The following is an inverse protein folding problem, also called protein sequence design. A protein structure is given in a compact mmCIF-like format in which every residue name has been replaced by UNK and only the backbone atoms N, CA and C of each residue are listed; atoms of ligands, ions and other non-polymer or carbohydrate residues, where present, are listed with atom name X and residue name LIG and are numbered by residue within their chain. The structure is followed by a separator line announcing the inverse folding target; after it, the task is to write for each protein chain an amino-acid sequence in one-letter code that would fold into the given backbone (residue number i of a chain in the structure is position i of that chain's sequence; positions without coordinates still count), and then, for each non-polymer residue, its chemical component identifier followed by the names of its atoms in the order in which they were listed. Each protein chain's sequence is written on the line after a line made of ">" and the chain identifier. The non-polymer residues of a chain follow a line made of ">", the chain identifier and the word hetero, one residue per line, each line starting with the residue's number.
data_IF_396739080360
#
_entry.id   IF_396739080360
#
_cell.length_a   1.000
_cell.length_b   1.000
_cell.length_c   1.000
_cell.angle_alpha   90.00
_cell.angle_beta   90.00
_cell.angle_gamma   90.00
#
_symmetry.space_group_name_H-M   'P 1'
#
loop_
_entity.id
_entity.type
_entity.pdbx_description
1 polymer ?
#
# COMPACT_ATOMS: atom_id res chain seq x y z
N UNK A 1 -22.51 13.68 -11.33
CA UNK A 1 -21.25 13.52 -11.72
C UNK A 1 -21.31 14.33 -13.35
N UNK A 2 -20.17 14.98 -13.56
CA UNK A 2 -19.92 15.49 -14.73
C UNK A 2 -19.14 14.56 -16.23
N UNK A 3 -19.60 14.15 -17.14
CA UNK A 3 -18.44 13.20 -18.02
C UNK A 3 -18.39 13.84 -19.20
N UNK A 4 -17.46 14.57 -19.69
CA UNK A 4 -17.27 15.26 -21.31
C UNK A 4 -17.58 13.51 -22.38
N UNK A 5 -18.13 14.26 -23.30
CA UNK A 5 -18.23 13.37 -24.63
C UNK A 5 -16.66 13.12 -24.84
N UNK A 6 -16.72 11.75 -24.93
CA UNK A 6 -15.11 11.06 -25.45
C UNK A 6 -14.37 11.60 -26.82
N UNK A 7 -15.08 12.38 -27.63
CA UNK A 7 -14.96 13.28 -28.76
C UNK A 7 -13.80 14.63 -28.04
N UNK A 8 -14.25 15.05 -26.99
CA UNK A 8 -13.94 16.25 -26.42
C UNK A 8 -13.05 15.89 -25.64
N UNK A 9 -12.76 14.41 -24.99
CA UNK A 9 -12.09 14.48 -24.23
C UNK A 9 -10.75 14.11 -24.62
N UNK A 10 -10.85 13.58 -25.99
CA UNK A 10 -9.52 13.66 -26.77
C UNK A 10 -9.19 14.75 -27.59
N UNK A 11 -9.99 15.43 -27.81
CA UNK A 11 -9.50 16.76 -28.25
C UNK A 11 -8.48 17.78 -27.02
N UNK A 12 -9.34 18.12 -25.85
CA UNK A 12 -8.63 18.20 -24.94
C UNK A 12 -7.19 17.59 -24.91
N UNK A 13 -7.31 16.36 -24.54
CA UNK A 13 -5.61 15.73 -24.18
C UNK A 13 -4.75 16.16 -24.98
N UNK A 14 -5.33 15.81 -26.73
CA UNK A 14 -4.43 16.57 -27.73
C UNK A 14 -3.79 18.04 -27.51
N UNK A 15 -4.98 19.02 -27.24
CA UNK A 15 -4.33 20.02 -26.72
C UNK A 15 -3.43 20.39 -25.82
N UNK A 16 -3.56 19.62 -24.68
CA UNK A 16 -2.67 19.49 -23.42
C UNK A 16 -1.73 19.36 -23.85
N UNK A 17 -1.46 18.17 -24.60
CA UNK A 17 0.15 17.92 -24.82
C UNK A 17 0.71 18.78 -25.85
N UNK A 18 0.02 19.35 -26.77
CA UNK A 18 0.51 20.29 -27.66
C UNK A 18 1.13 21.92 -27.35
N UNK A 19 -0.08 22.18 -25.50
CA UNK A 19 0.42 23.43 -24.96
C UNK A 19 1.15 23.37 -24.14
N UNK A 20 1.73 22.24 -23.21
CA UNK A 20 1.97 22.25 -22.24
C UNK A 20 3.04 21.12 -22.31
N UNK A 21 4.58 21.86 -21.25
CA UNK A 21 5.55 20.58 -21.52
C UNK A 21 4.79 19.20 -20.62
N UNK A 22 6.17 18.18 -20.33
CA UNK A 22 5.57 16.81 -19.69
C UNK A 22 5.77 17.59 -17.75
N UNK A 23 6.46 18.29 -17.77
CA UNK A 23 6.63 18.58 -16.42
C UNK A 23 4.86 19.56 -16.04
N UNK A 24 4.68 20.37 -16.38
CA UNK A 24 3.52 21.06 -16.44
C UNK A 24 2.23 20.21 -16.22
N UNK A 25 2.45 19.12 -17.51
CA UNK A 25 1.18 17.80 -17.27
C UNK A 25 1.43 17.03 -16.06
N UNK A 26 2.32 17.01 -15.50
CA UNK A 26 2.65 16.11 -14.49
C UNK A 26 2.32 16.73 -13.34
N UNK A 27 2.28 18.09 -12.88
CA UNK A 27 2.43 19.00 -12.61
C UNK A 27 0.71 19.24 -12.20
N UNK A 28 -0.85 18.86 -13.47
CA UNK A 28 -1.63 18.82 -13.32
C UNK A 28 -2.17 17.35 -12.80
N UNK A 29 -1.09 16.43 -13.06
CA UNK A 29 -1.75 14.83 -12.62
C UNK A 29 -1.21 14.82 -10.87
N UNK A 30 -0.20 15.56 -10.90
CA UNK A 30 -0.42 15.50 -9.24
C UNK A 30 -1.09 16.48 -8.14
N UNK A 31 -1.60 17.42 -8.57
CA UNK A 31 -2.95 18.14 -8.19
C UNK A 31 -3.93 17.27 -8.38
N UNK A 32 -4.42 16.60 -9.29
CA UNK A 32 -5.83 16.10 -9.53
C UNK A 32 -5.58 15.06 -8.31
N UNK A 33 -4.35 14.01 -8.02
CA UNK A 33 -3.79 12.84 -7.25
C UNK A 33 -4.05 13.73 -5.65
N UNK A 34 -3.91 14.89 -5.29
CA UNK A 34 -3.68 15.14 -4.07
C UNK A 34 -5.57 15.41 -3.72
N UNK A 35 -6.28 16.21 -4.75
CA UNK A 35 -7.70 16.73 -4.83
C UNK A 35 -8.40 15.85 -4.85
N UNK A 36 -8.41 14.23 -5.30
CA UNK A 36 -9.31 12.93 -5.01
C UNK A 36 -8.85 12.26 -4.08
N UNK A 37 -7.29 12.34 -3.71
CA UNK A 37 -7.07 11.44 -2.51
C UNK A 37 -8.13 12.59 -1.56
N UNK A 38 -7.79 14.01 -0.96
CA UNK A 38 -8.47 14.28 -0.26
C UNK A 38 -10.01 13.81 -0.08
N UNK A 39 -10.77 14.00 -1.44
CA UNK A 39 -12.16 13.30 -1.80
C UNK A 39 -12.37 11.72 -0.94
N UNK A 40 -11.47 10.77 -1.04
CA UNK A 40 -11.53 9.44 -1.04
C UNK A 40 -11.49 9.15 -1.78
N UNK A 41 -11.44 9.58 -3.12
CA UNK A 41 -11.17 8.83 -4.41
C UNK A 41 -9.87 7.98 -4.64
N UNK A 42 -9.59 7.29 -4.04
CA UNK A 42 -7.84 6.70 -3.78
C UNK A 42 -7.52 5.84 -5.47
N UNK A 43 -8.22 5.01 -6.13
CA UNK A 43 -8.17 4.42 -7.19
C UNK A 43 -7.89 5.53 -8.07
N UNK A 44 -8.21 6.78 -8.66
CA UNK A 44 -8.69 7.58 -9.65
C UNK A 44 -7.15 8.77 -8.83
N UNK A 45 -7.07 8.86 -7.61
CA UNK A 45 -6.01 9.32 -7.71
C UNK A 45 -4.34 8.36 -7.26
N UNK A 46 -4.15 7.31 -7.64
CA UNK A 46 -3.31 6.40 -7.59
C UNK A 46 -3.37 6.41 -9.19
N UNK A 47 -4.43 6.41 -9.73
CA UNK A 47 -3.51 6.44 -11.47
C UNK A 47 -3.59 8.03 -11.95
N UNK A 48 -3.29 9.18 -11.15
CA UNK A 48 -3.03 10.11 -11.30
C UNK A 48 -1.59 10.38 -10.69
N UNK A 49 -1.40 10.01 -9.60
CA UNK A 49 -0.32 9.95 -9.23
C UNK A 49 1.05 9.47 -10.19
N UNK A 50 0.71 8.17 -10.10
CA UNK A 50 1.47 7.40 -10.86
C UNK A 50 1.75 7.70 -12.71
N UNK A 51 0.72 8.74 -13.43
CA UNK A 51 0.52 9.28 -14.48
C UNK A 51 1.50 10.34 -14.43
N UNK A 52 1.53 11.24 -13.18
CA UNK A 52 2.77 12.17 -12.73
C UNK A 52 4.14 11.89 -12.58
N UNK A 53 4.35 10.53 -12.81
CA UNK A 53 6.04 10.24 -12.22
C UNK A 53 5.88 9.89 -10.79
N UNK A 54 5.37 10.33 -9.94
CA UNK A 54 5.33 10.54 -8.43
C UNK A 54 4.89 9.00 -7.72
N UNK A 55 5.87 7.75 -8.09
CA UNK A 55 5.80 6.76 -7.63
C UNK A 55 5.83 6.87 -5.78
N UNK A 56 6.25 7.91 -5.20
CA UNK A 56 6.43 8.03 -3.91
C UNK A 56 5.18 8.41 -3.49
N UNK A 57 4.39 9.26 -3.78
CA UNK A 57 3.01 9.66 -3.88
C UNK A 57 1.93 7.99 -4.00
N UNK A 58 2.09 7.79 -5.27
CA UNK A 58 1.33 6.63 -5.11
C UNK A 58 1.81 5.23 -4.37
N UNK A 59 2.75 5.10 -4.16
CA UNK A 59 2.75 4.42 -2.62
C UNK A 59 2.27 4.69 -0.99
N UNK A 60 2.46 6.16 -1.01
CA UNK A 60 2.04 6.40 0.41
C UNK A 60 0.41 6.35 -0.05
N UNK A 61 -0.23 6.31 -0.74
CA UNK A 61 -1.80 5.97 -1.13
C UNK A 61 -1.93 4.40 -0.89
N UNK A 62 -1.57 4.00 -1.66
CA UNK A 62 -1.59 2.58 -0.96
C UNK A 62 -1.53 1.61 0.67
N UNK A 63 -0.22 2.53 1.20
CA UNK A 63 -0.25 2.28 2.15
C UNK A 63 -0.84 2.78 3.17
N UNK A 64 -1.41 3.95 3.06
CA UNK A 64 -2.54 4.45 4.02
C UNK A 64 -3.77 4.46 3.67
N UNK A 65 -3.96 3.64 2.84
CA UNK A 65 -5.62 2.83 2.35
C UNK A 65 -5.78 1.36 2.51
N UNK A 66 -4.67 0.94 2.95
CA UNK A 66 -4.49 -0.88 2.60
C UNK A 66 -5.59 -1.17 3.94
N UNK A 67 -5.13 -1.32 4.77
CA UNK A 67 -6.11 -1.90 6.25
C UNK A 67 -7.56 -1.49 6.24
N UNK A 68 -8.04 -0.21 5.77
CA UNK A 68 -9.35 0.65 5.25
C UNK A 68 -10.12 -0.52 4.72
N UNK A 69 -9.38 -0.72 3.74
CA UNK A 69 -9.79 -1.42 2.60
C UNK A 69 -9.56 -2.85 2.58
N UNK A 70 -9.09 -3.94 3.61
CA UNK A 70 -8.72 -5.01 3.43
C UNK A 70 -10.11 -5.35 4.71
N UNK A 71 -10.02 -4.42 5.63
CA UNK A 71 -12.02 -4.33 6.54
C UNK A 71 -12.98 -4.49 6.10
N UNK A 72 -12.95 -3.55 4.80
CA UNK A 72 -14.01 -3.67 3.93
C UNK A 72 -14.08 -5.30 2.92
N UNK A 73 -13.28 -5.94 3.02
CA UNK A 73 -13.13 -7.21 2.50
C UNK A 73 -13.23 -7.07 0.71
N UNK A 74 -12.17 -5.40 0.65
CA UNK A 74 -12.12 -4.86 -1.20
C UNK A 74 -11.09 -5.65 -1.67
N UNK A 75 -10.57 -6.28 -1.44
CA UNK A 75 -9.16 -7.25 -1.76
C UNK A 75 -9.15 -7.54 -3.16
N UNK A 76 -9.79 -7.78 -4.23
CA UNK A 76 -9.77 -7.69 -5.16
C UNK A 76 -8.73 -5.78 -5.81
N UNK A 77 -9.52 -4.51 -5.47
CA UNK A 77 -9.21 -3.59 -5.27
C UNK A 77 -7.60 -3.36 -4.92
N UNK A 78 -6.70 -3.63 -3.98
CA UNK A 78 -6.15 -4.17 -3.50
C UNK A 78 -4.79 -4.88 -4.47
N UNK A 79 -5.66 -5.93 -4.75
CA UNK A 79 -4.43 -6.64 -5.39
C UNK A 79 -4.43 -5.69 -6.77
N UNK A 80 -5.59 -4.65 -7.70
CA UNK A 80 -5.24 -4.32 -8.28
C UNK A 80 -3.95 -3.00 -8.19
N UNK A 81 -4.67 -2.19 -7.03
CA UNK A 81 -3.46 -1.33 -6.58
C UNK A 81 -1.74 -2.08 -6.33
N UNK A 82 -1.76 -3.06 -6.05
CA UNK A 82 -0.36 -3.34 -5.85
C UNK A 82 0.44 -3.86 -7.09
N UNK A 83 -0.68 -4.34 -8.09
CA UNK A 83 0.08 -4.28 -9.44
C UNK A 83 0.16 -3.55 -9.93
N UNK A 84 -0.35 -2.09 -10.23
CA UNK A 84 -0.30 -0.47 -10.48
C UNK A 84 1.48 0.07 -9.88
N UNK A 85 1.64 -0.90 -9.11
CA UNK A 85 3.05 -0.45 -8.72
C UNK A 85 3.95 -0.98 -9.19
N UNK A 86 5.43 -0.63 -9.06
CA UNK A 86 6.58 -1.01 -9.71
C UNK A 86 7.13 -2.01 -8.57
N UNK A 87 7.53 -2.91 -9.17
CA UNK A 87 8.38 -4.32 -7.97
C UNK A 87 9.14 -3.49 -7.05
N UNK A 88 10.80 -2.64 -7.35
CA UNK A 88 11.22 -2.12 -6.79
C UNK A 88 10.85 -0.87 -5.81
N UNK A 89 9.53 -0.09 -6.24
CA UNK A 89 9.23 0.81 -5.34
C UNK A 89 8.41 -0.27 -4.06
N UNK A 90 8.04 -1.66 -4.47
CA UNK A 90 7.04 -2.40 -3.43
C UNK A 90 8.22 -3.09 -2.16
N UNK A 91 9.29 -3.42 -3.02
CA UNK A 91 10.79 -4.11 -2.23
C UNK A 91 11.41 -3.17 -1.72
N UNK A 92 11.38 -1.76 -1.32
CA UNK A 92 12.06 -0.90 -0.65
C UNK A 92 11.30 -0.42 -0.06
N UNK A 93 9.61 -0.28 0.37
CA UNK A 93 9.27 -0.15 1.44
C UNK A 93 8.11 -0.95 2.20
N UNK A 94 8.62 -1.29 3.18
CA UNK A 94 8.23 -2.12 4.29
C UNK A 94 6.50 -2.43 4.65
N UNK A 95 5.81 -1.21 4.68
CA UNK A 95 4.49 -0.79 4.70
C UNK A 95 4.13 -1.75 3.21
N UNK A 96 4.61 -1.78 2.06
CA UNK A 96 4.15 -2.32 0.90
C UNK A 96 4.59 -3.54 0.74
N UNK A 97 5.42 -4.00 0.98
CA UNK A 97 6.13 -5.76 1.38
C UNK A 97 5.23 -6.28 2.50
N UNK A 98 4.21 -5.85 3.48
CA UNK A 98 3.58 -6.53 4.71
C UNK A 98 2.10 -6.72 3.34
N UNK A 99 1.88 -5.32 2.95
CA UNK A 99 0.34 -5.38 2.25
C UNK A 99 0.76 -6.66 0.93
N UNK A 100 1.82 -6.89 0.44
CA UNK A 100 2.03 -8.28 -0.60
C UNK A 100 1.40 -9.29 0.72
N UNK A 101 2.46 -9.17 1.71
CA UNK A 101 1.91 -10.72 2.70
C UNK A 101 0.69 -10.52 2.99
N UNK A 102 -0.17 -9.77 3.07
CA UNK A 102 -1.33 -9.32 3.73
C UNK A 102 -2.28 -10.64 2.50
N UNK A 103 -1.91 -9.90 1.24
CA UNK A 103 -2.25 -10.34 -0.06
C UNK A 103 -2.31 -11.89 0.21
N UNK A 104 -0.72 -12.26 0.12
CA UNK A 104 -0.60 -13.99 0.14
C UNK A 104 -0.93 -14.68 1.47
N UNK A 105 -1.98 -14.01 2.02
CA UNK A 105 -2.57 -14.49 3.60
C UNK A 105 -3.95 -14.68 2.93
N UNK A 106 -4.33 -13.98 2.55
CA UNK A 106 -5.69 -13.76 2.15
C UNK A 106 -5.56 -14.56 0.71
N UNK A 107 -4.98 -15.13 0.09
CA UNK A 107 -5.08 -16.22 -0.85
C UNK A 107 -4.55 -17.63 -0.23
N UNK A 108 -4.33 -17.67 0.88
CA UNK A 108 -3.40 -18.89 1.46
C UNK A 108 -2.43 -19.66 1.56
N UNK A 109 -1.60 -18.30 0.29
CA UNK A 109 -0.19 -18.57 0.12
C UNK A 109 1.03 -19.06 0.97
N UNK A 110 0.49 -19.18 1.76
CA UNK A 110 1.51 -19.57 3.45
C UNK A 110 2.54 -19.54 3.19
N UNK A 111 3.34 -20.59 2.30
CA UNK A 111 4.66 -20.23 1.60
C UNK A 111 5.32 -19.47 1.70
N UNK A 112 4.80 -17.80 0.76
CA UNK A 112 4.91 -17.07 0.28
C UNK A 112 5.52 -15.89 1.41
N UNK A 113 4.94 -16.21 2.38
CA UNK A 113 4.78 -15.16 3.28
C UNK A 113 5.92 -14.91 4.61
N UNK A 114 6.59 -15.59 5.02
CA UNK A 114 8.09 -15.55 5.54
C UNK A 114 9.10 -15.12 5.01
N UNK A 115 9.79 -15.19 3.54
CA UNK A 115 10.42 -14.16 3.11
C UNK A 115 10.42 -12.73 2.76
N UNK A 116 8.56 -12.60 2.69
CA UNK A 116 8.08 -11.09 2.64
C UNK A 116 8.31 -10.31 4.38
N UNK A 117 7.98 -10.90 4.97
CA UNK A 117 8.27 -11.15 6.94
C UNK A 117 9.73 -10.45 6.74
N UNK A 118 10.11 -11.36 6.33
CA UNK A 118 11.83 -11.04 6.54
C UNK A 118 12.46 -9.80 5.90
N UNK A 119 11.81 -9.70 5.02
CA UNK A 119 12.37 -8.30 4.00
C UNK A 119 12.14 -7.19 4.40
N UNK A 120 10.63 -7.24 5.44
CA UNK A 120 10.00 -6.27 5.81
C UNK A 120 11.20 -5.50 7.61
N UNK A 121 11.27 -6.98 7.92
CA UNK A 121 12.01 -6.55 8.90
C UNK A 121 13.66 -5.98 8.46
N UNK A 122 13.72 -6.54 7.75
CA UNK A 122 15.68 -5.91 7.28
C UNK A 122 15.61 -4.33 6.73
N UNK A 123 14.29 -4.32 6.23
CA UNK A 123 13.79 -2.60 5.57
C UNK A 123 13.88 -1.82 6.80
N UNK A 124 12.76 -2.22 8.13
CA UNK A 124 12.83 -1.60 9.28
C UNK A 124 13.82 -1.07 10.27
N UNK A 125 15.34 -2.26 10.07
CA UNK A 125 16.57 -2.66 10.56
C UNK A 125 17.20 -1.41 9.98
N UNK A 126 17.39 -1.74 8.73
CA UNK A 126 18.27 -0.56 7.82
C UNK A 126 17.55 0.91 7.66
N UNK A 127 16.75 1.00 8.34
CA UNK A 127 16.21 2.38 8.77
C UNK A 127 15.65 3.76 7.75
N UNK A 128 14.63 3.03 7.45
CA UNK A 128 13.84 4.07 6.87
C UNK A 128 13.28 5.24 7.12
N UNK A 129 13.48 6.69 6.73
CA UNK A 129 13.94 7.39 7.27
C UNK A 129 12.60 8.63 7.12
N UNK A 130 11.61 7.88 6.92
CA UNK A 130 10.44 8.31 6.43
C UNK A 130 9.31 7.82 7.60
N UNK A 131 9.49 6.90 8.37
CA UNK A 131 8.82 6.22 9.36
C UNK A 131 9.05 6.51 10.98
N UNK A 132 8.23 7.04 11.64
CA UNK A 132 8.54 7.80 12.82
C UNK A 132 8.55 6.37 13.90
N UNK A 133 8.82 6.03 14.79
CA UNK A 133 9.07 4.86 15.81
C UNK A 133 7.83 4.22 15.88
N UNK A 134 6.55 5.22 16.04
CA UNK A 134 5.63 4.29 16.51
C UNK A 134 5.14 3.89 15.13
N UNK A 135 5.65 4.35 14.00
CA UNK A 135 4.59 3.61 12.54
C UNK A 135 5.88 2.72 12.70
N UNK A 136 7.24 2.41 13.15
CA UNK A 136 8.09 1.11 12.97
C UNK A 136 7.46 0.24 13.86
N UNK A 137 6.65 0.69 14.81
CA UNK A 137 6.69 -0.68 15.99
C UNK A 137 5.32 -1.21 15.69
N UNK A 138 4.38 -0.62 14.63
CA UNK A 138 2.78 -0.75 14.47
C UNK A 138 3.27 -1.66 13.11
N UNK A 139 3.95 -1.35 12.22
CA UNK A 139 4.69 -2.74 11.07
C UNK A 139 5.64 -3.71 11.74
N UNK A 140 6.34 -3.42 13.11
CA UNK A 140 6.77 -4.51 13.59
C UNK A 140 5.54 -5.67 14.49
N UNK A 141 4.17 -5.49 15.15
CA UNK A 141 3.13 -5.98 15.84
C UNK A 141 2.64 -6.48 14.13
N UNK A 142 2.15 -5.86 13.47
CA UNK A 142 1.57 -6.27 11.78
C UNK A 142 2.58 -7.53 11.49
N UNK A 143 4.14 -7.76 11.31
CA UNK A 143 5.21 -8.55 10.72
C UNK A 143 4.73 -9.99 12.28
N UNK A 144 4.74 -9.97 13.55
CA UNK A 144 4.35 -10.88 13.87
C UNK A 144 2.85 -11.53 14.43
N UNK A 145 1.96 -10.64 14.07
CA UNK A 145 0.63 -10.75 13.60
C UNK A 145 0.63 -12.15 12.35
N UNK A 146 1.37 -11.58 10.90
CA UNK A 146 1.26 -12.20 9.86
C UNK A 146 2.11 -14.29 10.44
N UNK A 147 3.32 -13.58 11.06
CA UNK A 147 4.12 -14.56 11.79
C UNK A 147 3.40 -16.16 12.41
N UNK A 148 2.40 -14.98 13.67
CA UNK A 148 1.46 -16.03 14.06
C UNK A 148 0.65 -16.82 13.37
N UNK A 149 -0.19 -16.45 12.58
CA UNK A 149 -0.64 -16.97 11.47
C UNK A 149 -0.29 -18.05 10.65
N UNK A 150 1.04 -18.14 10.11
CA UNK A 150 1.61 -19.24 9.59
C UNK A 150 1.94 -19.84 10.27
N UNK A 151 2.30 -19.82 11.60
CA UNK A 151 2.40 -20.89 12.47
C UNK A 151 1.28 -21.73 13.21
N UNK A 152 -0.06 -21.03 13.00
CA UNK A 152 -1.25 -21.34 13.35
C UNK A 152 -1.32 -22.90 12.16
N UNK A 153 -1.49 -22.45 11.36
CA UNK A 153 -1.30 -23.16 9.78
C UNK A 153 -0.42 -24.58 9.35
N UNK A 154 0.44 -23.97 10.46
CA UNK A 154 1.81 -25.30 10.65
C UNK A 154 1.44 -26.01 11.65
N UNK A 155 0.53 -25.71 12.69
CA UNK A 155 0.45 -26.32 13.70
C UNK A 155 1.16 -26.44 14.79
N UNK A 156 2.30 -25.26 14.53
CA UNK A 156 2.72 -24.71 16.13
C UNK A 156 2.10 -24.31 16.97
N UNK A 157 1.30 -24.30 17.51
CA UNK A 157 0.46 -23.41 18.55
C UNK A 157 1.04 -22.53 19.53
N UNK A 158 1.68 -23.32 20.13
CA UNK A 158 3.02 -22.16 21.26
C UNK A 158 3.73 -20.78 20.44
N UNK A 159 4.67 -21.00 19.52
CA UNK A 159 4.99 -20.29 18.44
C UNK A 159 4.03 -19.50 18.12
N UNK A 160 2.78 -19.63 17.60
CA UNK A 160 1.92 -18.81 17.39
C UNK A 160 1.43 -18.09 18.40
N UNK A 161 1.28 -18.72 19.52
CA UNK A 161 0.56 -17.72 20.92
C UNK A 161 1.90 -16.48 21.14
N UNK A 162 3.12 -17.00 21.29
CA UNK A 162 4.38 -15.75 21.39
C UNK A 162 4.17 -14.65 20.89
N UNK A 163 3.85 -15.19 18.96
CA UNK A 163 3.84 -13.81 18.42
C UNK A 163 2.54 -13.41 18.73
N UNK A 164 1.73 -13.60 18.73
CA UNK A 164 0.60 -13.06 19.30
C UNK A 164 0.63 -12.39 20.67
N UNK A 165 1.36 -12.52 21.46
CA UNK A 165 1.44 -11.72 22.53
C UNK A 165 2.23 -10.69 22.28
N UNK A 166 3.42 -10.55 21.50
CA UNK A 166 4.26 -9.89 21.42
C UNK A 166 3.54 -8.20 20.45
N UNK A 167 2.98 -8.76 19.17
CA UNK A 167 1.93 -8.14 18.41
C UNK A 167 1.01 -7.57 19.50
N UNK A 168 0.30 -7.93 20.05
CA UNK A 168 -1.07 -7.28 21.08
C UNK A 168 -0.10 -6.64 22.23
N UNK A 169 1.28 -6.75 22.59
CA UNK A 169 2.17 -5.46 23.56
C UNK A 169 2.59 -4.45 22.94
N UNK A 170 2.47 -4.50 21.23
CA UNK A 170 2.83 -3.45 20.18
C UNK A 170 1.71 -2.22 19.64
N UNK A 171 0.30 -2.36 20.14
CA UNK A 171 -0.86 -1.77 19.85
C UNK A 171 -1.36 -1.17 21.04
N UNK A 172 -1.01 0.04 20.81
CA UNK A 172 -1.51 0.91 22.02
C UNK A 172 -3.30 0.99 21.97
N UNK A 173 -3.78 0.59 22.93
CA UNK A 173 -5.49 -0.35 22.96
C UNK A 173 -6.61 0.61 22.76
N UNK A 174 -6.24 1.54 21.52
CA UNK A 174 -7.34 2.52 20.78
C UNK A 174 -7.84 1.57 19.35
N UNK A 175 -7.48 0.43 19.29
CA UNK A 175 -7.82 -0.27 18.40
C UNK A 175 -8.90 -1.28 18.43
N UNK A 176 -9.35 -2.23 19.72
CA UNK A 176 -10.04 -2.94 20.03
C UNK A 176 -11.65 -2.51 20.00
#
# INVERSE_FOLDING_TARGET
>A
WYRYHPLFQELLRSRLAAAYDGAAVAGLHTRASEWLAGGGFVDEALHHALAAGNMAAAARLVERNFHPMADRDAWYTLERWMAMLPADVVEERPGLTLAQAWLMHHQFKLRAIPPLLKQAEALLVAGTPDLSGAQKQALRAEIDVLRSEVWLWSGEVQRSLDCARRAAAGVPGEHL
#
